data_IF_472627925793
#
_entry.id   IF_472627925793
#
_cell.length_a   1.000
_cell.length_b   1.000
_cell.length_c   1.000
_cell.angle_alpha   90.00
_cell.angle_beta   90.00
_cell.angle_gamma   90.00
#
_symmetry.space_group_name_H-M   'P 1'
#
loop_
_entity.id
_entity.type
_entity.pdbx_description
1 polymer ?
#
# COMPACT_ATOMS: atom_id res chain seq x y z
N UNK A 1 14.14 -1.35 -12.43
CA UNK A 1 13.08 -0.40 -11.21
C UNK A 1 13.86 0.41 -10.30
N UNK A 2 13.23 1.53 -10.22
CA UNK A 2 14.27 2.93 -9.06
C UNK A 2 13.82 1.52 -7.75
N UNK A 3 14.85 2.13 -6.69
CA UNK A 3 15.11 1.23 -5.79
C UNK A 3 14.21 2.11 -4.59
N UNK A 4 13.31 1.77 -3.63
CA UNK A 4 12.51 2.07 -2.94
C UNK A 4 13.33 2.68 -1.82
N UNK A 5 14.20 3.86 -1.44
CA UNK A 5 14.72 4.35 0.13
C UNK A 5 13.84 4.61 0.97
N UNK A 6 13.62 3.25 2.20
CA UNK A 6 13.14 3.06 3.01
C UNK A 6 14.38 4.09 4.37
N UNK A 7 14.18 5.09 4.91
CA UNK A 7 15.03 5.53 5.68
C UNK A 7 14.27 5.38 6.39
N UNK A 8 14.67 4.85 7.89
CA UNK A 8 14.00 4.65 9.04
C UNK A 8 15.40 4.14 10.03
N UNK A 9 15.65 5.16 10.93
CA UNK A 9 16.82 5.72 11.49
C UNK A 9 16.66 5.34 13.00
N UNK A 10 17.71 4.13 13.27
CA UNK A 10 17.90 3.94 15.29
C UNK A 10 18.05 4.94 16.22
N UNK A 11 17.78 5.62 16.51
CA UNK A 11 18.33 6.88 17.66
C UNK A 11 18.90 5.59 19.01
N UNK A 12 19.93 5.97 19.55
CA UNK A 12 20.31 4.99 20.61
C UNK A 12 20.67 6.14 21.92
N UNK A 13 19.79 7.01 21.92
CA UNK A 13 19.84 8.23 22.99
C UNK A 13 18.84 7.99 24.14
N UNK A 14 19.05 6.87 25.08
CA UNK A 14 18.31 6.87 26.35
C UNK A 14 17.30 5.47 26.37
N UNK A 15 18.37 4.26 26.91
CA UNK A 15 17.74 3.10 27.42
C UNK A 15 16.63 2.27 26.58
N UNK A 16 16.39 3.28 25.32
CA UNK A 16 14.89 2.51 24.65
C UNK A 16 15.12 3.05 22.81
N UNK A 17 15.87 1.93 22.42
CA UNK A 17 15.75 1.65 20.89
C UNK A 17 14.10 2.88 20.31
N UNK A 18 14.60 2.82 19.40
CA UNK A 18 13.33 3.91 17.96
C UNK A 18 13.16 3.87 17.39
N UNK A 19 12.07 3.50 16.90
CA UNK A 19 11.85 3.52 14.94
C UNK A 19 10.88 4.70 15.07
N UNK A 20 10.95 5.51 14.00
CA UNK A 20 9.98 6.35 13.12
C UNK A 20 9.31 5.86 12.58
N UNK A 21 7.78 5.84 12.66
CA UNK A 21 7.03 5.20 11.87
C UNK A 21 6.53 6.01 10.63
N UNK A 22 6.59 7.25 10.97
CA UNK A 22 5.24 8.62 9.66
C UNK A 22 4.61 8.95 10.95
N UNK A 23 4.02 10.01 10.53
CA UNK A 23 2.89 10.89 10.85
C UNK A 23 2.76 11.02 12.40
N UNK A 24 4.09 11.34 13.25
CA UNK A 24 4.40 11.13 13.92
C UNK A 24 4.58 10.33 15.33
N UNK A 25 4.52 9.03 14.89
CA UNK A 25 4.71 7.96 15.18
C UNK A 25 5.65 7.54 15.90
N UNK A 26 6.13 6.44 16.82
CA UNK A 26 7.17 6.30 17.09
C UNK A 26 7.26 4.75 18.38
N UNK A 27 7.80 3.70 17.25
CA UNK A 27 7.98 2.50 17.68
C UNK A 27 9.08 2.36 18.75
N UNK A 28 8.85 2.37 20.50
CA UNK A 28 9.88 2.43 21.36
C UNK A 28 10.14 0.87 21.61
N UNK A 29 11.07 0.03 21.36
CA UNK A 29 11.49 -1.30 22.39
C UNK A 29 12.62 -0.92 22.73
N UNK A 30 12.69 -2.45 24.22
CA UNK A 30 13.90 -2.36 24.47
C UNK A 30 14.91 -3.51 24.10
N UNK A 31 14.30 -3.92 23.22
CA UNK A 31 15.12 -5.03 22.00
C UNK A 31 15.60 -4.25 20.87
N UNK A 32 17.18 -4.15 20.39
CA UNK A 32 16.92 -3.35 18.99
C UNK A 32 17.07 -5.13 17.85
N UNK A 33 17.33 -6.18 18.06
CA UNK A 33 16.89 -7.09 17.27
C UNK A 33 15.13 -7.26 17.11
N UNK A 34 14.61 -7.00 18.41
CA UNK A 34 13.08 -6.40 18.15
C UNK A 34 13.26 -5.82 16.29
N UNK A 35 13.41 -4.40 16.87
CA UNK A 35 13.38 -3.57 16.16
C UNK A 35 13.46 -3.16 14.79
N UNK A 36 15.01 -3.88 14.69
CA UNK A 36 15.78 -5.01 13.32
C UNK A 36 14.62 -5.83 12.65
N UNK A 37 14.12 -6.27 13.06
CA UNK A 37 12.87 -7.62 12.88
C UNK A 37 11.97 -6.96 12.05
N UNK A 38 11.29 -6.01 12.93
CA UNK A 38 10.05 -5.25 12.44
C UNK A 38 10.57 -4.27 11.39
N UNK A 39 11.62 -3.84 11.28
CA UNK A 39 12.07 -2.97 10.33
C UNK A 39 12.15 -3.78 9.05
N UNK A 40 12.68 -4.73 8.95
CA UNK A 40 13.02 -5.61 8.02
C UNK A 40 11.39 -6.52 7.79
N UNK A 41 10.28 -6.73 7.99
CA UNK A 41 8.89 -7.00 8.06
C UNK A 41 8.33 -5.60 7.17
N UNK A 42 8.59 -4.75 7.88
CA UNK A 42 7.86 -3.53 7.44
C UNK A 42 8.73 -2.95 5.86
N UNK A 43 9.74 -3.25 5.73
CA UNK A 43 9.98 -2.91 4.39
C UNK A 43 9.63 -3.79 3.33
N UNK A 44 9.67 -5.12 3.71
CA UNK A 44 9.54 -6.51 2.73
C UNK A 44 7.66 -6.26 2.61
N UNK A 45 6.62 -5.67 3.27
CA UNK A 45 5.24 -5.67 2.90
C UNK A 45 5.52 -4.19 2.35
N UNK A 46 5.41 -3.42 2.20
CA UNK A 46 6.17 -2.08 1.33
C UNK A 46 6.56 -2.48 -0.43
N UNK A 47 7.72 -3.55 0.11
CA UNK A 47 8.09 -3.50 -1.12
C UNK A 47 7.33 -4.49 -2.27
N UNK A 48 6.86 -5.60 -1.08
CA UNK A 48 6.07 -6.28 -1.83
C UNK A 48 4.59 -6.39 -2.41
N UNK A 49 4.58 -4.91 -2.07
CA UNK A 49 2.78 -4.71 -2.46
C UNK A 49 3.15 -3.99 -3.44
N UNK A 50 3.92 -2.77 -3.25
CA UNK A 50 4.77 -1.81 -4.53
C UNK A 50 4.96 -3.13 -5.91
N UNK A 51 5.57 -3.86 -5.72
CA UNK A 51 5.29 -4.76 -6.91
C UNK A 51 4.68 -5.28 -7.65
N UNK A 52 3.59 -5.53 -6.28
CA UNK A 52 2.44 -5.77 -6.90
C UNK A 52 1.25 -5.06 -7.67
N UNK A 53 1.62 -3.57 -6.68
CA UNK A 53 1.07 -2.67 -7.36
C UNK A 53 1.33 -2.15 -8.78
N UNK A 54 2.38 -2.61 -9.31
CA UNK A 54 2.85 -2.37 -10.24
C UNK A 54 2.96 -3.33 -11.49
N UNK A 55 2.81 -4.85 -11.08
CA UNK A 55 2.48 -5.84 -12.38
C UNK A 55 0.64 -5.26 -12.14
N UNK A 56 0.18 -4.89 -11.33
CA UNK A 56 -1.38 -4.62 -12.04
C UNK A 56 -1.63 -3.37 -12.86
N UNK A 57 -0.60 -2.26 -12.64
CA UNK A 57 -0.85 -1.52 -13.14
C UNK A 57 -0.32 -1.63 -14.54
N UNK A 58 0.29 -2.49 -14.88
CA UNK A 58 0.91 -2.84 -16.46
C UNK A 58 -0.19 -3.68 -17.11
N UNK A 59 -0.61 -4.71 -16.58
CA UNK A 59 -1.89 -5.89 -16.79
C UNK A 59 -2.79 -5.04 -17.34
N UNK A 60 -3.45 -3.75 -16.76
CA UNK A 60 -4.64 -2.69 -16.73
C UNK A 60 -4.15 -2.00 -17.84
N UNK A 61 -3.44 -1.08 -18.07
CA UNK A 61 -2.36 -0.84 -18.94
C UNK A 61 -2.75 -1.88 -20.53
N UNK A 62 -2.16 -2.70 -20.27
CA UNK A 62 -2.67 -3.72 -21.56
C UNK A 62 -3.44 -4.31 -21.75
N UNK A 63 -4.68 -4.28 -20.79
CA UNK A 63 -5.96 -3.90 -21.07
C UNK A 63 -6.79 -2.88 -21.89
N UNK A 64 -5.93 -1.79 -21.36
CA UNK A 64 -7.05 -0.41 -21.94
C UNK A 64 -5.84 -0.26 -23.22
N UNK A 65 -4.84 -0.66 -23.68
CA UNK A 65 -3.91 -0.41 -25.12
C UNK A 65 -4.78 -1.37 -25.92
N UNK A 66 -5.25 -3.30 -25.67
CA UNK A 66 -6.04 -3.59 -26.41
C UNK A 66 -7.19 -3.31 -26.84
N UNK A 67 -8.05 -2.11 -26.03
CA UNK A 67 -9.10 -1.72 -26.48
C UNK A 67 -9.11 -0.34 -26.81
N UNK A 68 -8.15 0.29 -26.99
CA UNK A 68 -7.93 1.82 -27.36
C UNK A 68 -8.87 2.20 -27.93
N UNK A 69 -8.76 1.42 -29.32
CA UNK A 69 -9.34 2.26 -30.90
C UNK A 69 -11.13 1.93 -30.19
N UNK A 70 -11.19 1.10 -29.60
CA UNK A 70 -12.94 0.73 -29.24
C UNK A 70 -13.38 1.70 -28.29
N UNK A 71 -12.57 3.03 -27.51
CA UNK A 71 -12.87 3.81 -26.73
C UNK A 71 -13.15 5.39 -27.58
N UNK A 72 -14.24 6.02 -27.07
CA UNK A 72 -14.36 7.46 -27.30
C UNK A 72 -13.13 8.29 -26.94
N UNK A 73 -12.75 9.29 -27.54
CA UNK A 73 -12.01 10.16 -27.19
C UNK A 73 -11.61 11.03 -26.10
N UNK A 74 -13.12 11.17 -25.70
CA UNK A 74 -13.01 11.62 -24.34
C UNK A 74 -12.75 10.35 -23.42
N UNK A 75 -13.03 8.96 -23.39
CA UNK A 75 -12.81 8.27 -22.57
C UNK A 75 -10.74 8.04 -22.49
N UNK A 76 -10.50 8.12 -23.66
CA UNK A 76 -8.85 7.85 -23.96
C UNK A 76 -8.60 9.30 -23.43
N UNK A 77 -8.73 10.22 -23.46
CA UNK A 77 -7.76 11.50 -22.66
C UNK A 77 -8.35 10.85 -21.32
N UNK A 78 -9.26 11.04 -20.91
CA UNK A 78 -9.92 10.55 -18.98
C UNK A 78 -8.86 9.69 -18.45
N UNK A 79 -8.81 8.51 -19.13
CA UNK A 79 -8.03 7.13 -19.18
C UNK A 79 -6.64 7.45 -19.36
N UNK A 80 -6.13 8.28 -20.01
CA UNK A 80 -4.81 8.12 -20.32
C UNK A 80 -4.59 9.40 -19.02
N UNK A 81 -5.36 10.76 -18.45
CA UNK A 81 -4.31 11.70 -17.46
C UNK A 81 -4.85 10.74 -16.01
N UNK A 82 -5.42 9.70 -15.85
CA UNK A 82 -5.33 9.02 -14.90
C UNK A 82 -4.28 7.86 -14.37
N UNK A 83 -3.78 7.12 -15.55
CA UNK A 83 -2.22 6.88 -15.97
C UNK A 83 -1.06 7.91 -15.44
N UNK A 84 -1.58 9.02 -16.04
CA UNK A 84 -0.56 10.43 -15.87
C UNK A 84 -0.38 10.64 -14.19
N UNK A 85 -1.13 10.42 -13.46
CA UNK A 85 -1.76 10.77 -12.27
C UNK A 85 -1.50 9.37 -11.43
N UNK A 86 -1.54 7.97 -11.76
CA UNK A 86 -0.86 6.69 -11.20
C UNK A 86 0.45 6.76 -11.26
N UNK A 87 1.33 7.35 -12.46
CA UNK A 87 2.72 6.93 -12.51
C UNK A 87 3.38 8.30 -11.51
N UNK A 88 2.91 9.42 -11.34
CA UNK A 88 2.71 10.63 -10.33
C UNK A 88 3.00 9.95 -9.07
N UNK A 89 1.93 9.72 -8.57
CA UNK A 89 2.07 8.90 -7.33
C UNK A 89 2.75 8.17 -7.21
N UNK A 90 2.89 6.80 -8.06
CA UNK A 90 4.10 5.78 -7.75
C UNK A 90 5.71 6.26 -7.62
N UNK A 91 5.44 6.87 -8.76
CA UNK A 91 7.37 7.34 -8.77
C UNK A 91 7.50 8.48 -7.95
N UNK A 92 6.22 9.21 -6.83
CA UNK A 92 6.37 10.02 -5.45
C UNK A 92 6.66 8.66 -4.12
N UNK A 93 7.00 7.72 -4.49
CA UNK A 93 7.15 6.76 -3.23
C UNK A 93 8.67 6.28 -3.34
N UNK A 94 9.06 7.16 -4.38
CA UNK A 94 10.46 6.54 -4.76
C UNK A 94 11.75 8.05 -4.68
N UNK A 95 10.77 9.09 -4.55
CA UNK A 95 11.36 10.50 -4.79
C UNK A 95 12.33 10.54 -3.34
N UNK A 96 13.11 11.11 -2.82
CA UNK A 96 13.68 10.90 -1.58
C UNK A 96 13.47 12.14 -1.07
N UNK A 97 12.41 12.43 -0.61
CA UNK A 97 12.03 13.87 -0.01
C UNK A 97 12.11 13.48 1.65
N UNK A 98 13.28 13.29 2.00
CA UNK A 98 13.56 13.55 3.27
C UNK A 98 13.27 12.29 4.53
N UNK A 99 14.04 11.31 4.89
CA UNK A 99 13.66 10.48 6.33
C UNK A 99 12.80 9.80 6.32
N UNK A 100 11.60 10.49 6.33
CA UNK A 100 10.38 10.05 7.16
C UNK A 100 9.12 10.20 6.84
N UNK A 101 8.69 9.19 5.81
CA UNK A 101 7.54 9.15 4.79
C UNK A 101 6.78 7.75 4.99
N UNK A 102 7.14 6.78 5.65
CA UNK A 102 6.56 5.78 5.55
C UNK A 102 5.04 5.11 5.42
N UNK A 103 4.47 6.22 6.47
CA UNK A 103 2.73 6.19 6.14
C UNK A 103 2.45 6.90 5.17
N UNK A 104 3.37 7.90 4.88
CA UNK A 104 3.14 8.44 3.33
C UNK A 104 2.99 7.27 2.13
N UNK A 105 4.15 6.32 2.47
CA UNK A 105 4.21 5.05 1.20
C UNK A 105 2.94 4.51 1.15
N UNK A 106 2.52 3.78 2.14
CA UNK A 106 1.25 3.28 2.58
C UNK A 106 -0.11 4.28 1.91
N UNK A 107 -0.15 5.53 2.23
CA UNK A 107 -1.24 6.44 1.84
C UNK A 107 -1.21 6.17 0.18
N UNK A 108 0.12 6.46 -0.59
CA UNK A 108 0.51 6.32 -2.04
C UNK A 108 -0.14 5.37 -2.61
N UNK A 109 0.08 4.00 -1.64
CA UNK A 109 -0.61 2.51 -2.46
C UNK A 109 -2.00 2.67 -2.41
N UNK A 110 -2.54 3.17 -1.41
CA UNK A 110 -4.13 3.08 -1.86
C UNK A 110 -4.42 4.62 -2.49
N UNK A 111 -3.75 4.96 -2.63
CA UNK A 111 -4.31 6.33 -3.84
C UNK A 111 -3.90 5.07 -5.02
N UNK A 112 -3.00 4.78 -5.12
CA UNK A 112 -2.62 3.85 -6.53
C UNK A 112 -3.58 2.81 -6.70
N UNK A 113 -4.01 2.63 -5.72
CA UNK A 113 -5.37 1.27 -5.74
C UNK A 113 -6.82 1.96 -6.33
N UNK A 114 -7.13 2.89 -5.75
CA UNK A 114 -8.76 3.51 -6.37
C UNK A 114 -8.34 4.13 -7.52
N UNK A 115 -6.53 4.57 -8.04
CA UNK A 115 -6.92 5.05 -9.57
C UNK A 115 -6.61 4.08 -10.19
N UNK A 116 -6.21 3.04 -10.14
CA UNK A 116 -6.68 1.59 -10.83
C UNK A 116 -7.89 1.04 -10.75
N UNK A 117 -8.87 1.50 -10.18
CA UNK A 117 -10.03 0.52 -9.51
C UNK A 117 -10.76 1.95 -10.64
N UNK A 118 -10.71 3.50 -11.02
CA UNK A 118 -10.95 4.40 -11.36
C UNK A 118 -10.74 3.92 -13.25
N UNK A 119 -10.01 3.20 -13.34
CA UNK A 119 -9.56 3.30 -14.85
C UNK A 119 -10.74 2.22 -15.35
N UNK A 120 -10.47 1.03 -14.20
CA UNK A 120 -10.98 -0.22 -14.79
C UNK A 120 -12.40 -0.32 -14.74
N UNK A 121 -13.57 1.14 -13.52
CA UNK A 121 -14.67 1.50 -13.82
C UNK A 121 -14.91 1.65 -15.25
N UNK A 122 -14.10 2.43 -15.53
CA UNK A 122 -14.45 3.52 -17.05
C UNK A 122 -14.35 1.99 -18.02
N UNK A 123 -13.17 1.43 -18.20
CA UNK A 123 -13.87 0.36 -18.97
C UNK A 123 -14.46 -0.30 -18.94
N UNK A 124 -15.43 -0.79 -18.11
CA UNK A 124 -16.04 -1.50 -17.46
C UNK A 124 -17.68 -0.67 -18.13
N UNK A 125 -17.65 0.42 -17.57
CA UNK A 125 -19.03 1.23 -17.91
C UNK A 125 -18.87 1.56 -19.62
N UNK A 126 -17.52 1.34 -20.45
CA UNK A 126 -17.74 1.55 -21.79
C UNK A 126 -18.39 0.20 -22.75
N UNK A 127 -17.60 -0.63 -21.88
CA UNK A 127 -17.90 -1.85 -22.01
C UNK A 127 -19.19 -2.34 -22.11
N UNK A 128 -20.34 -2.20 -21.15
CA UNK A 128 -21.11 -2.20 -21.12
C UNK A 128 -22.19 -1.43 -21.69
N UNK A 129 -21.95 -0.51 -21.69
CA UNK A 129 -22.61 0.51 -22.87
C UNK A 129 -22.59 -0.12 -24.45
N UNK A 130 -21.75 -0.63 -24.54
CA UNK A 130 -21.42 -1.34 -26.22
C UNK A 130 -21.50 -2.45 -26.09
N UNK A 131 -22.24 -3.39 -25.31
CA UNK A 131 -22.17 -4.77 -25.03
C UNK A 131 -20.88 -5.56 -25.66
N UNK A 132 -19.84 -4.81 -25.40
CA UNK A 132 -18.18 -5.60 -25.44
C UNK A 132 -18.15 -6.53 -23.91
N UNK A 133 -18.35 -7.88 -24.20
CA UNK A 133 -18.64 -8.39 -23.34
C UNK A 133 -16.78 -9.18 -22.96
N UNK A 134 -16.07 -9.34 -24.20
CA UNK A 134 -15.00 -9.84 -24.04
C UNK A 134 -14.11 -7.97 -22.61
N UNK A 135 -14.02 -7.26 -22.72
CA UNK A 135 -13.75 -5.97 -22.44
C UNK A 135 -14.59 -6.03 -20.74
N UNK A 136 -15.40 -6.57 -20.91
CA UNK A 136 -16.31 -6.47 -19.54
C UNK A 136 -16.03 -7.16 -18.48
N UNK A 137 -16.10 -8.54 -19.27
CA UNK A 137 -15.51 -9.57 -18.45
C UNK A 137 -14.01 -9.14 -17.83
N UNK A 138 -12.72 -8.89 -18.97
CA UNK A 138 -11.69 -8.93 -18.41
C UNK A 138 -11.77 -7.28 -17.41
N UNK A 139 -12.15 -6.59 -17.29
CA UNK A 139 -12.34 -5.74 -16.44
C UNK A 139 -12.91 -5.60 -14.77
N UNK A 140 -14.35 -6.80 -14.72
CA UNK A 140 -14.51 -7.45 -13.73
C UNK A 140 -13.60 -8.44 -13.27
N UNK A 141 -12.79 -9.03 -14.13
CA UNK A 141 -11.90 -10.17 -13.68
C UNK A 141 -10.66 -9.10 -12.65
N UNK A 142 -9.58 -8.19 -13.28
CA UNK A 142 -8.71 -7.42 -12.70
C UNK A 142 -9.94 -6.66 -11.16
N UNK A 143 -11.18 -6.02 -11.20
CA UNK A 143 -11.32 -5.20 -10.32
C UNK A 143 -11.82 -6.31 -8.98
N UNK A 144 -12.17 -7.16 -9.59
CA UNK A 144 -12.08 -8.69 -7.97
C UNK A 144 -10.30 -8.61 -7.50
N UNK A 145 -9.44 -8.64 -8.76
CA UNK A 145 -8.01 -9.18 -8.02
C UNK A 145 -7.59 -8.11 -7.45
N UNK A 146 -7.89 -6.71 -7.45
CA UNK A 146 -7.77 -5.24 -7.00
C UNK A 146 -8.20 -5.55 -5.81
N UNK A 147 -9.62 -5.87 -5.41
CA UNK A 147 -10.15 -5.32 -4.66
C UNK A 147 -9.31 -6.73 -3.30
N UNK A 148 -9.77 -7.66 -3.79
CA UNK A 148 -8.95 -9.31 -3.46
C UNK A 148 -7.26 -8.52 -2.42
N UNK A 149 -6.47 -7.94 -3.32
CA UNK A 149 -5.20 -7.51 -3.21
C UNK A 149 -5.70 -5.80 -2.22
N UNK A 150 -6.79 -5.41 -2.03
CA UNK A 150 -6.49 -4.10 -1.07
C UNK A 150 -6.86 -4.87 0.12
N UNK A 151 -7.81 -5.59 0.34
CA UNK A 151 -8.21 -6.62 1.22
C UNK A 151 -7.04 -7.19 2.13
N UNK A 152 -6.24 -7.76 1.42
CA UNK A 152 -4.42 -8.14 1.55
C UNK A 152 -3.68 -7.16 2.04
N UNK A 153 -3.77 -6.18 1.44
CA UNK A 153 -2.79 -5.37 2.04
C UNK A 153 -3.05 -4.29 3.06
N UNK A 154 -4.16 -4.23 3.48
CA UNK A 154 -4.88 -3.81 4.51
C UNK A 154 -4.68 -4.62 5.57
N UNK A 155 -4.79 -6.16 5.69
CA UNK A 155 -4.78 -6.95 6.62
C UNK A 155 -3.36 -6.90 6.76
N UNK A 156 -1.87 -6.86 5.66
CA UNK A 156 -0.90 -7.01 5.97
C UNK A 156 -0.26 -5.95 6.50
N UNK A 157 -0.68 -4.31 6.42
CA UNK A 157 -0.75 -3.28 6.90
C UNK A 157 -1.25 -3.16 8.59
N UNK A 158 -2.22 -4.03 9.06
CA UNK A 158 -2.95 -3.96 10.11
C UNK A 158 -1.90 -4.99 10.94
N UNK A 159 -1.37 -6.01 10.32
CA UNK A 159 -0.58 -6.83 11.19
C UNK A 159 0.89 -6.07 11.61
N UNK A 160 1.08 -4.87 10.84
CA UNK A 160 2.34 -4.11 11.23
C UNK A 160 2.14 -2.77 12.40
N UNK A 161 0.87 -2.95 13.27
CA UNK A 161 0.32 -2.16 13.70
C UNK A 161 0.40 -2.34 14.94
N UNK A 162 1.94 -2.40 15.96
CA UNK A 162 2.46 -2.82 16.97
C UNK A 162 1.78 -2.68 18.29
N UNK A 163 1.24 -1.02 18.39
CA UNK A 163 -0.12 -0.55 19.28
C UNK A 163 -0.93 -1.46 19.72
N UNK A 164 -1.55 -1.77 18.82
CA UNK A 164 -3.00 -3.39 19.44
C UNK A 164 -2.74 -4.24 19.93
N UNK A 165 -1.35 -4.61 20.21
CA UNK A 165 -0.50 -5.99 20.37
C UNK A 165 -0.23 -5.28 21.95
N UNK A 166 0.86 -4.37 21.78
CA UNK A 166 1.64 -3.64 22.98
C UNK A 166 0.71 -3.49 23.71
N UNK A 167 -0.46 -2.83 23.96
CA UNK A 167 -1.73 -2.92 25.11
C UNK A 167 -2.16 -3.79 24.88
N UNK A 168 -2.34 -4.55 24.69
CA UNK A 168 -3.11 -6.29 24.92
C UNK A 168 -2.01 -6.75 25.90
N UNK A 169 -1.12 -7.23 25.52
CA UNK A 169 0.00 -7.70 26.34
C UNK A 169 0.73 -7.19 26.91
N UNK A 170 0.82 -5.42 27.40
CA UNK A 170 1.14 -4.94 28.35
C UNK A 170 -0.15 -4.83 29.83
N UNK A 171 -1.56 -4.96 28.63
CA UNK A 171 -2.73 -5.42 30.03
C UNK A 171 -2.97 -6.49 30.50
N UNK A 172 -2.25 -7.87 30.12
CA UNK A 172 -2.29 -8.78 30.20
C UNK A 172 -1.00 -9.27 31.42
N UNK A 173 0.16 -8.40 31.28
CA UNK A 173 1.16 -8.44 32.22
C UNK A 173 0.87 -7.43 33.35
N UNK A 174 -0.06 -6.69 33.47
CA UNK A 174 -0.77 -5.70 34.46
C UNK A 174 -1.29 -6.66 35.31
N UNK A 175 -2.41 -7.35 34.60
CA UNK A 175 -3.86 -8.57 35.21
C UNK A 175 -2.67 -9.62 35.82
N UNK A 176 -1.88 -10.21 35.62
CA UNK A 176 -1.08 -11.28 36.22
C UNK A 176 -0.45 -10.94 37.47
N UNK A 177 0.36 -9.78 37.45
CA UNK A 177 1.28 -8.97 38.44
C UNK A 177 -0.20 -8.55 39.56
N UNK A 178 -0.83 -8.22 38.87
CA UNK A 178 -2.20 -7.99 39.88
C UNK A 178 -2.77 -8.84 40.58
N UNK A 179 -2.91 -10.64 39.94
CA UNK A 179 -3.64 -11.60 40.90
C UNK A 179 -2.00 -12.32 41.53
N UNK A 180 -0.99 -12.05 41.18
CA UNK A 180 0.60 -12.19 42.44
C UNK A 180 0.20 -11.57 43.43
N UNK A 181 0.10 -10.50 43.37
CA UNK A 181 0.20 -9.28 44.58
C UNK A 181 -1.17 -9.33 45.62
N UNK A 182 -2.06 -9.88 45.24
CA UNK A 182 -3.50 -10.81 46.17
C UNK A 182 -3.38 -11.75 47.07
#
# INVERSE_FOLDING_TARGET
>A
MKQLKISISLSEYQEKHTIYLGQGEWLKHKSKTFLEAYLRTYKKVLLDNVKILNSYNSQIYTLYRAFFFDLSDIEVERVSNIFAEFNKQFNWMFDNIGGCQNSIIFSKINTCIFISLDILYILQSHAQTHKNYSLKNQAEAYIKMLENFNEKYESEKNSLDVNRNYAQNNMSIIKDDFRKAM
#
